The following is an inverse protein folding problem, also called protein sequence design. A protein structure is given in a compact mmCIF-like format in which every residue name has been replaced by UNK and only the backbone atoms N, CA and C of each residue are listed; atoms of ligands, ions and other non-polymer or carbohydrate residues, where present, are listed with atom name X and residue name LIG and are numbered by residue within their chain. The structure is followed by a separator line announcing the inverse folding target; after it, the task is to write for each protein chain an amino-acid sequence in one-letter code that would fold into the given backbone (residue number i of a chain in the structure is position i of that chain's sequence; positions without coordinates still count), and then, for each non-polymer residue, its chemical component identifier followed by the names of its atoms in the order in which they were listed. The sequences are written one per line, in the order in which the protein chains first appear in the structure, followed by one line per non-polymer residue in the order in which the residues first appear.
data_IF_915095454579
#
_entry.id   IF_915095454579
#
_cell.length_a   1.000
_cell.length_b   1.000
_cell.length_c   1.000
_cell.angle_alpha   90.00
_cell.angle_beta   90.00
_cell.angle_gamma   90.00
#
_symmetry.space_group_name_H-M   'P 1'
#
loop_
_entity.id
_entity.type
_entity.pdbx_description
1 polymer ?
#
# COMPACT_ATOMS: atom_id res chain seq x y z
N UNK A 1 7.77 18.71 21.07
CA UNK A 1 9.37 19.02 20.46
C UNK A 1 9.42 18.43 19.73
N UNK A 2 9.34 17.05 19.18
CA UNK A 2 9.71 16.25 17.56
C UNK A 2 8.28 16.85 16.54
N UNK A 3 7.36 16.96 17.37
CA UNK A 3 6.42 17.54 16.14
C UNK A 3 6.56 18.18 16.10
N UNK A 4 7.14 19.73 16.60
CA UNK A 4 7.41 21.23 16.24
C UNK A 4 8.86 21.17 15.70
N UNK A 5 9.45 20.39 15.77
CA UNK A 5 10.97 20.27 14.72
C UNK A 5 10.19 19.86 13.27
N UNK A 6 9.42 19.02 13.70
CA UNK A 6 8.99 18.87 11.92
C UNK A 6 8.24 19.62 11.20
N UNK A 7 7.68 20.43 12.11
CA UNK A 7 6.61 21.72 11.78
C UNK A 7 7.27 22.24 10.92
N UNK A 8 8.11 23.08 11.85
CA UNK A 8 9.34 23.95 11.84
C UNK A 8 10.21 23.83 10.46
N UNK A 9 10.94 22.52 10.32
CA UNK A 9 11.39 22.11 9.27
C UNK A 9 10.17 22.44 8.20
N UNK A 10 9.09 22.21 7.91
CA UNK A 10 8.11 21.59 6.87
C UNK A 10 8.14 22.92 6.07
N UNK A 11 7.32 24.18 7.16
CA UNK A 11 7.78 25.32 7.15
C UNK A 11 8.86 26.09 6.15
N UNK A 12 9.67 25.83 6.74
CA UNK A 12 11.03 25.98 5.87
C UNK A 12 11.24 26.01 4.83
N UNK A 13 11.19 24.67 4.42
CA UNK A 13 11.12 24.20 3.26
C UNK A 13 10.49 24.61 2.47
N UNK A 14 8.58 24.73 2.52
CA UNK A 14 7.83 25.78 2.25
C UNK A 14 8.55 27.04 1.61
N UNK A 15 8.44 27.62 2.66
CA UNK A 15 9.03 29.36 2.46
C UNK A 15 10.32 29.45 1.47
N UNK A 16 11.48 28.30 1.67
CA UNK A 16 12.21 28.34 0.90
C UNK A 16 12.19 28.00 -0.26
N UNK A 17 10.62 26.90 -0.68
CA UNK A 17 10.67 26.70 -2.11
C UNK A 17 9.81 27.89 -2.96
N UNK A 18 8.81 28.69 -2.16
CA UNK A 18 7.96 29.80 -2.28
C UNK A 18 9.45 30.79 -2.68
N UNK A 19 10.66 31.00 -2.04
CA UNK A 19 11.36 31.97 -2.22
C UNK A 19 12.21 32.10 -3.37
N UNK A 20 12.44 30.76 -3.90
CA UNK A 20 13.15 30.31 -5.09
C UNK A 20 12.02 30.03 -6.56
N UNK A 21 11.28 29.70 -6.19
CA UNK A 21 9.61 29.80 -7.10
C UNK A 21 8.45 30.65 -6.93
N UNK A 22 8.16 31.27 -5.86
CA UNK A 22 6.83 32.19 -5.97
C UNK A 22 5.54 31.59 -6.34
N UNK A 23 5.05 32.49 -6.43
CA UNK A 23 3.74 31.28 -6.54
C UNK A 23 3.20 30.02 -6.67
N UNK A 24 4.22 29.68 -7.92
CA UNK A 24 4.00 28.68 -8.63
C UNK A 24 4.65 27.23 -7.91
N UNK A 25 5.45 27.37 -6.79
CA UNK A 25 5.50 26.69 -5.51
C UNK A 25 4.20 26.49 -4.70
N UNK A 26 3.44 27.21 -4.44
CA UNK A 26 2.61 26.90 -3.51
C UNK A 26 1.17 26.24 -4.83
N UNK A 27 1.24 26.99 -5.93
CA UNK A 27 0.07 25.93 -7.03
C UNK A 27 0.72 24.17 -6.45
N UNK A 28 2.02 24.18 -7.77
CA UNK A 28 2.78 23.13 -7.35
C UNK A 28 1.73 21.98 -5.66
N UNK A 29 1.92 22.80 -4.60
CA UNK A 29 2.09 22.25 -3.56
C UNK A 29 0.50 21.82 -3.38
N UNK A 30 -0.42 22.56 -3.87
CA UNK A 30 -1.75 22.52 -3.48
C UNK A 30 -2.52 21.52 -4.68
N UNK A 31 -2.04 21.55 -6.37
CA UNK A 31 -1.96 20.35 -7.18
C UNK A 31 -1.53 19.10 -6.55
N UNK A 32 -0.43 19.05 -6.36
CA UNK A 32 0.67 17.93 -5.49
C UNK A 32 -1.13 17.14 -4.41
N UNK A 33 -1.48 17.89 -3.71
CA UNK A 33 -2.13 17.86 -2.30
C UNK A 33 -3.63 17.34 -3.11
N UNK A 34 -4.05 17.80 -4.10
CA UNK A 34 -5.30 17.69 -4.74
C UNK A 34 -5.73 16.42 -5.77
N UNK A 35 -4.63 16.43 -6.36
CA UNK A 35 -4.42 14.72 -6.91
C UNK A 35 -3.97 13.62 -6.09
N UNK A 36 -3.57 13.66 -4.27
CA UNK A 36 -3.38 12.69 -3.63
C UNK A 36 -4.11 12.70 -3.02
N UNK A 37 -4.77 13.33 -2.51
CA UNK A 37 -6.53 13.62 -2.00
C UNK A 37 -7.83 13.28 -2.44
N UNK A 38 -7.58 12.99 -3.99
CA UNK A 38 -8.25 13.25 -4.85
C UNK A 38 -8.54 11.53 -5.34
N UNK A 39 -9.87 11.15 -5.97
CA UNK A 39 -9.84 9.97 -6.81
C UNK A 39 -8.62 9.56 -7.58
N UNK A 40 -8.03 10.76 -8.58
CA UNK A 40 -6.69 10.85 -9.27
C UNK A 40 -5.74 10.35 -8.59
N UNK A 41 -5.73 9.65 -7.38
CA UNK A 41 -4.23 8.85 -6.83
C UNK A 41 -4.36 7.58 -7.03
N UNK A 42 -4.50 7.40 -8.37
CA UNK A 42 -4.23 6.04 -9.24
C UNK A 42 -3.76 5.34 -8.18
N UNK A 43 -2.52 5.03 -8.20
CA UNK A 43 -1.67 4.44 -7.43
C UNK A 43 -1.60 3.79 -5.68
N UNK A 44 -1.69 5.15 -5.41
CA UNK A 44 -1.68 5.37 -3.82
C UNK A 44 -2.96 4.62 -3.32
N UNK A 45 -4.10 5.11 -3.89
CA UNK A 45 -5.27 4.28 -3.38
C UNK A 45 -5.51 3.35 -3.64
N UNK A 46 -4.62 2.67 -5.02
CA UNK A 46 -5.47 1.62 -5.56
C UNK A 46 -4.41 0.22 -5.12
N UNK A 47 -3.18 0.85 -4.62
CA UNK A 47 -2.23 -0.07 -3.65
C UNK A 47 -2.61 -0.41 -2.15
N UNK A 48 -3.22 0.97 -1.93
CA UNK A 48 -3.51 1.13 0.17
C UNK A 48 -5.01 -0.18 -0.06
N UNK A 49 -5.53 0.23 -0.85
CA UNK A 49 -6.74 -1.38 -1.41
C UNK A 49 -6.34 -2.43 -1.26
N UNK A 50 -5.45 -2.56 -2.30
CA UNK A 50 -5.37 -4.07 -2.48
C UNK A 50 -4.62 -4.67 -1.47
N UNK A 51 -3.43 -3.98 -0.81
CA UNK A 51 -2.88 -4.38 0.36
C UNK A 51 -3.88 -4.49 1.44
N UNK A 52 -5.07 -3.98 1.69
CA UNK A 52 -5.45 -3.83 2.81
C UNK A 52 -7.20 -4.09 2.58
N UNK A 53 -7.12 -5.22 1.99
CA UNK A 53 -8.83 -5.35 1.24
C UNK A 53 -9.94 -5.71 2.24
N UNK A 54 -9.69 -6.85 3.05
CA UNK A 54 -10.18 -7.53 3.80
C UNK A 54 -9.92 -6.84 5.54
N UNK A 55 -11.04 -6.86 6.07
CA UNK A 55 -10.76 -6.95 7.52
C UNK A 55 -10.75 -8.36 8.59
N UNK A 56 -10.62 -9.26 7.31
CA UNK A 56 -10.17 -10.82 8.14
C UNK A 56 -8.83 -10.73 9.06
N UNK A 57 -9.13 -10.62 10.25
CA UNK A 57 -7.94 -11.08 10.88
C UNK A 57 -6.69 -12.06 10.81
N UNK A 58 -7.37 -12.98 10.16
CA UNK A 58 -6.18 -13.85 9.32
C UNK A 58 -5.24 -13.61 8.41
N UNK A 59 -5.82 -12.67 7.31
CA UNK A 59 -5.25 -12.40 6.27
C UNK A 59 -5.29 -10.52 6.14
N UNK A 60 -4.30 -9.92 7.41
CA UNK A 60 -4.73 -8.74 7.65
C UNK A 60 -4.03 -7.65 6.45
N UNK A 61 -2.87 -8.17 5.69
CA UNK A 61 -2.69 -7.27 4.24
C UNK A 61 -2.16 -8.60 3.61
N UNK A 62 -2.35 -8.09 2.30
CA UNK A 62 -2.35 -9.14 0.86
C UNK A 62 -1.25 -8.52 -0.25
N UNK A 63 -0.63 -9.24 -0.66
CA UNK A 63 0.29 -8.80 -1.73
C UNK A 63 -0.32 -8.73 -3.29
N UNK A 64 0.23 -8.21 -3.82
CA UNK A 64 0.12 -7.84 -5.62
C UNK A 64 1.14 -8.23 -6.29
N UNK A 65 1.34 -9.16 -6.84
CA UNK A 65 2.36 -9.51 -8.07
C UNK A 65 2.32 -8.75 -9.22
N UNK A 66 2.57 -8.23 -9.73
CA UNK A 66 2.44 -7.41 -11.20
C UNK A 66 4.14 -7.03 -11.25
N UNK A 67 4.41 -7.17 -12.84
CA UNK A 67 5.28 -5.91 -13.39
C UNK A 67 5.63 -4.74 -13.08
N UNK A 68 4.61 -4.10 -12.58
CA UNK A 68 4.52 -2.70 -12.08
C UNK A 68 5.74 -2.85 -10.95
N UNK A 69 5.96 -4.09 -10.40
CA UNK A 69 6.47 -4.56 -9.10
C UNK A 69 8.12 -3.74 -9.45
N UNK A 70 8.60 -3.70 -10.46
CA UNK A 70 9.79 -3.23 -11.00
C UNK A 70 9.89 -1.67 -10.50
N UNK A 71 8.73 -1.17 -10.72
CA UNK A 71 8.82 0.52 -10.87
C UNK A 71 8.16 1.03 -9.59
N UNK A 72 7.62 0.25 -8.69
CA UNK A 72 6.84 0.67 -7.30
C UNK A 72 7.99 0.00 -6.52
N UNK A 73 9.40 -0.20 -6.40
CA UNK A 73 10.38 -1.09 -5.79
C UNK A 73 9.46 -1.63 -4.96
N UNK A 74 9.38 -2.52 -5.45
CA UNK A 74 8.89 -3.94 -4.86
C UNK A 74 7.41 -4.07 -4.07
N UNK A 75 6.55 -2.81 -3.87
CA UNK A 75 5.40 -2.35 -2.85
C UNK A 75 4.49 -3.47 -2.94
N UNK A 76 4.63 -4.06 -4.16
CA UNK A 76 3.20 -5.14 -4.11
C UNK A 76 3.29 -6.26 -3.09
N UNK A 77 4.67 -6.22 -2.70
CA UNK A 77 5.13 -7.71 -1.71
C UNK A 77 4.98 -6.90 -0.68
N UNK A 78 3.50 -6.66 -0.01
CA UNK A 78 3.24 -6.45 1.17
C UNK A 78 3.18 -7.18 2.30
N UNK A 79 2.61 -8.25 1.71
CA UNK A 79 2.73 -9.53 2.72
C UNK A 79 3.97 -9.96 3.18
N UNK A 80 5.31 -10.24 2.70
CA UNK A 80 6.19 -10.63 2.71
C UNK A 80 6.70 -9.17 3.36
N UNK A 81 7.11 -7.75 3.16
CA UNK A 81 7.32 -6.75 3.78
C UNK A 81 6.94 -6.65 5.36
N UNK A 82 5.34 -7.09 5.77
CA UNK A 82 4.99 -7.08 6.51
C UNK A 82 5.16 -8.26 7.51
N UNK A 83 5.77 -9.43 7.09
CA UNK A 83 6.89 -10.34 7.91
C UNK A 83 7.96 -10.22 8.14
N UNK A 84 8.61 -9.42 7.29
CA UNK A 84 10.18 -9.47 6.92
C UNK A 84 10.21 -7.90 7.05
N UNK A 85 9.99 -7.09 7.84
CA UNK A 85 10.38 -5.76 7.63
C UNK A 85 11.67 -4.86 7.51
N UNK A 86 12.51 -5.82 7.49
CA UNK A 86 13.86 -5.63 7.84
C UNK A 86 14.80 -5.94 6.46
N UNK A 87 13.79 -6.71 5.75
CA UNK A 87 14.07 -6.85 4.31
C UNK A 87 13.82 -6.08 3.48
N UNK A 88 15.20 -5.01 2.44
CA UNK A 88 14.76 -4.67 1.37
C UNK A 88 13.58 -5.05 0.11
N UNK A 89 12.90 -4.05 -0.29
CA UNK A 89 11.81 -4.76 -1.20
C UNK A 89 12.73 -5.30 -2.47
N UNK A 90 14.08 -5.33 -2.93
CA UNK A 90 14.55 -5.77 -3.87
C UNK A 90 14.76 -7.22 -3.57
N UNK A 91 14.71 -8.19 -2.52
CA UNK A 91 15.02 -8.97 -2.27
C UNK A 91 13.40 -10.24 -1.75
N UNK A 92 12.25 -8.87 -1.57
CA UNK A 92 10.95 -9.94 -1.14
C UNK A 92 10.32 -10.77 -2.40
N UNK A 93 11.21 -10.74 -3.52
CA UNK A 93 10.44 -11.51 -5.04
C UNK A 93 11.34 -13.20 -4.24
N UNK A 94 12.61 -12.93 -3.41
CA UNK A 94 13.63 -14.02 -3.14
C UNK A 94 12.59 -14.90 -2.05
N UNK A 95 11.78 -13.97 -1.15
CA UNK A 95 11.19 -14.55 -0.22
C UNK A 95 10.27 -14.96 -0.21
N UNK A 96 8.87 -14.51 -1.16
CA UNK A 96 8.10 -15.48 -2.17
C UNK A 96 8.35 -16.64 -2.53
N UNK A 97 9.42 -16.95 -3.42
CA UNK A 97 10.06 -17.80 -3.99
C UNK A 97 10.77 -19.21 -2.90
N UNK A 98 10.69 -18.58 -1.75
CA UNK A 98 11.44 -19.54 -0.54
C UNK A 98 9.95 -19.98 0.13
N UNK A 99 9.24 -19.77 0.51
CA UNK A 99 8.16 -20.26 0.95
C UNK A 99 6.52 -19.33 0.34
N UNK A 100 6.69 -20.00 -0.96
CA UNK A 100 5.59 -20.05 -1.85
C UNK A 100 4.23 -20.01 -1.31
N UNK A 101 3.71 -21.23 -0.39
CA UNK A 101 3.16 -22.12 0.10
C UNK A 101 2.39 -21.29 1.27
N UNK A 102 2.91 -20.14 1.39
CA UNK A 102 3.01 -18.91 2.71
C UNK A 102 2.42 -17.78 2.04
N UNK A 103 3.29 -17.30 0.91
CA UNK A 103 2.62 -16.00 0.16
C UNK A 103 1.75 -15.50 -0.94
N UNK A 104 1.81 -17.31 -1.59
CA UNK A 104 0.86 -17.24 -2.29
C UNK A 104 -0.86 -17.06 -2.53
N UNK A 105 -1.03 -17.63 -1.03
CA UNK A 105 -2.87 -17.76 -0.69
C UNK A 105 -2.52 -16.22 -0.55
N UNK A 106 -1.94 -15.39 -0.01
CA UNK A 106 -2.09 -13.93 0.53
C UNK A 106 -2.01 -13.18 -0.43
N UNK A 107 -1.47 -13.34 -1.67
CA UNK A 107 -2.13 -12.99 -3.21
C UNK A 107 -3.69 -12.07 -2.89
N UNK A 108 -4.01 -11.07 -3.54
CA UNK A 108 -5.00 -10.07 -3.90
C UNK A 108 -5.69 -11.10 -5.56
N UNK A 109 -7.21 -11.30 -5.02
CA UNK A 109 -7.74 -11.64 -6.51
C UNK A 109 -7.89 -11.07 -7.29
N UNK A 110 -7.88 -9.91 -7.20
CA UNK A 110 -8.17 -8.40 -7.84
C UNK A 110 -6.78 -7.33 -7.78
N UNK A 111 -5.97 -7.18 -8.95
CA UNK A 111 -5.26 -6.01 -8.95
C UNK A 111 -5.43 -4.85 -9.01
N UNK A 112 -4.55 -4.31 -8.08
CA UNK A 112 -4.56 -2.63 -7.30
C UNK A 112 -5.65 -1.72 -8.64
N UNK A 113 -5.38 -2.06 -10.11
CA UNK A 113 -5.67 -0.76 -10.90
C UNK A 113 -7.27 -0.73 -10.66
N UNK A 114 -7.68 -2.59 -11.01
CA UNK A 114 -9.02 -2.70 -10.95
C UNK A 114 -10.15 -2.42 -9.49
N UNK A 115 -9.11 -2.66 -8.43
CA UNK A 115 -9.27 -1.58 -7.44
C UNK A 115 -10.03 -0.69 -7.51
N UNK A 116 -8.68 -0.12 -7.63
CA UNK A 116 -9.22 1.84 -8.41
C UNK A 116 -10.04 1.89 -8.89
N UNK A 117 -10.21 1.45 -9.66
CA UNK A 117 -11.21 1.95 -11.14
C UNK A 117 -12.58 1.65 -10.40
N UNK A 118 -13.16 0.31 -9.77
CA UNK A 118 -14.09 0.19 -9.33
C UNK A 118 -14.61 0.88 -8.15
N UNK A 119 -13.48 1.89 -7.02
CA UNK A 119 -13.87 2.44 -6.22
C UNK A 119 -13.61 4.38 -6.91
N UNK A 120 -13.08 4.47 -7.85
CA UNK A 120 -13.05 5.71 -9.01
C UNK A 120 -14.88 5.96 -8.84
N UNK A 121 -15.27 4.75 -9.70
CA UNK A 121 -16.55 4.47 -9.95
C UNK A 121 -17.69 4.87 -9.19
N UNK A 122 -17.77 3.85 -8.15
CA UNK A 122 -18.40 3.04 -7.30
C UNK A 122 -18.36 3.76 -5.59
N UNK A 123 -17.53 4.45 -5.20
CA UNK A 123 -17.04 4.72 -4.25
C UNK A 123 -16.58 3.57 -3.15
N UNK A 124 -16.09 3.96 -1.88
CA UNK A 124 -15.46 3.18 -0.75
C UNK A 124 -16.06 1.99 -0.43
N UNK A 125 -17.26 1.86 0.26
CA UNK A 125 -18.75 1.03 0.35
C UNK A 125 -18.85 -0.01 -0.71
N UNK A 126 -17.98 -0.23 -1.83
CA UNK A 126 -18.23 -1.52 -2.75
C UNK A 126 -16.71 -2.21 -2.67
N UNK A 127 -15.96 -2.04 -1.50
CA UNK A 127 -15.04 -2.24 -1.32
C UNK A 127 -14.26 -3.79 -0.35
N UNK A 128 -14.94 -3.37 0.87
CA UNK A 128 -14.59 -3.97 2.17
C UNK A 128 -15.34 -5.23 1.99
N UNK A 129 -16.44 -5.30 1.40
CA UNK A 129 -17.37 -6.15 1.84
C UNK A 129 -17.51 -7.27 1.10
N UNK A 130 -16.44 -7.03 -0.72
CA UNK A 130 -16.59 -8.09 -1.62
C UNK A 130 -15.27 -8.98 -1.21
N UNK A 131 -14.44 -8.09 -0.73
CA UNK A 131 -13.20 -9.67 -0.20
C UNK A 131 -13.60 -10.23 0.71
N UNK A 132 -14.48 -10.06 2.11
CA UNK A 132 -14.35 -10.76 3.20
C UNK A 132 -15.08 -11.92 2.47
N UNK A 133 -16.28 -12.05 1.26
CA UNK A 133 -17.45 -12.84 1.25
C UNK A 133 -16.36 -14.11 0.31
N UNK A 134 -15.49 -13.28 -0.44
CA UNK A 134 -14.63 -14.12 -1.56
C UNK A 134 -13.37 -15.13 0.08
N UNK A 135 -13.05 -14.33 0.53
CA UNK A 135 -11.98 -14.73 1.72
C UNK A 135 -12.34 -16.30 2.67
N UNK A 136 -13.99 -15.99 3.06
CA UNK A 136 -14.44 -17.01 3.44
C UNK A 136 -15.01 -17.81 2.48
N UNK A 137 -15.48 -17.90 1.60
CA UNK A 137 -15.37 -18.95 0.41
C UNK A 137 -14.73 -19.84 -0.03
N UNK A 138 -13.45 -19.40 0.17
CA UNK A 138 -11.80 -20.34 -1.02
C UNK A 138 -10.92 -21.33 0.16
N UNK A 139 -11.24 -21.02 1.68
CA UNK A 139 -10.55 -22.12 2.07
C UNK A 139 -8.90 -21.91 2.60
N UNK A 140 -8.05 -21.20 1.47
CA UNK A 140 -7.40 -20.83 1.35
C UNK A 140 -6.12 -20.01 2.71
N UNK A 141 -6.16 -20.82 4.02
CA UNK A 141 -5.82 -19.71 5.28
C UNK A 141 -4.41 -19.64 4.98
N UNK A 142 -3.85 -18.37 4.54
CA UNK A 142 -2.70 -17.48 4.71
C UNK A 142 -2.37 -17.72 6.09
N UNK A 143 -1.27 -18.49 5.99
CA UNK A 143 -1.10 -19.41 7.66
C UNK A 143 -0.65 -18.01 8.84
N UNK A 144 -1.07 -18.10 9.52
CA UNK A 144 -0.31 -17.23 10.71
C UNK A 144 1.70 -17.77 10.79
N UNK A 145 1.80 -17.05 10.45
CA UNK A 145 3.41 -16.79 11.01
C UNK A 145 3.46 -16.89 12.70
N UNK A 146 3.21 -17.54 13.04
CA UNK A 146 2.85 -17.16 14.77
C UNK A 146 4.71 -16.30 14.81
N UNK A 147 4.64 -15.18 15.57
CA UNK A 147 5.78 -14.47 16.05
C UNK A 147 6.34 -15.96 16.40
N UNK A 148 7.65 -16.24 15.72
CA UNK A 148 8.21 -16.97 16.43
C UNK A 148 9.12 -16.48 17.83
N UNK A 149 8.63 -16.99 18.62
CA UNK A 149 10.16 -16.14 19.76
C UNK A 149 11.49 -17.00 19.84
N UNK A 150 11.88 -16.14 19.18
CA UNK A 150 13.33 -16.47 19.01
C UNK A 150 13.73 -16.15 20.74
N UNK A 151 13.67 -17.83 21.02
CA UNK A 151 14.41 -18.09 22.56
C UNK A 151 16.03 -17.62 22.13
#
# INVERSE_FOLDING_TARGET
RKQDAFALFSAACYLGAWWLWGWRAALYALWSLSVKASRFDVVGWGQDMAEHNSDDEHKPTNSTYTWWNVLFCNTGYHAEHHTFPAIPGCYLPRVTKAAPDVFRPCENSESWPALWRRWAMNGFRSFRITAYQEALAEGGRCLRVSKAKVA
#
